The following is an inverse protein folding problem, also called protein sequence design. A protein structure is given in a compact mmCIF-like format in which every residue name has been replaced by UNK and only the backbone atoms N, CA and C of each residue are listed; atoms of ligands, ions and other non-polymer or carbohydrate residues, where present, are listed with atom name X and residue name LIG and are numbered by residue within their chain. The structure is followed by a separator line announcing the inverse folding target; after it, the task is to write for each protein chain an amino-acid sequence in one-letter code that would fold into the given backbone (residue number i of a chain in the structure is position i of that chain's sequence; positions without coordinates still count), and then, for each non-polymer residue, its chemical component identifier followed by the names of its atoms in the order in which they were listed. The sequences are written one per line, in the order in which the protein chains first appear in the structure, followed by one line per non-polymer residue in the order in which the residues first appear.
data_IF_874589910858
#
_entry.id   IF_874589910858
#
_cell.length_a   1.000
_cell.length_b   1.000
_cell.length_c   1.000
_cell.angle_alpha   90.00
_cell.angle_beta   90.00
_cell.angle_gamma   90.00
#
_symmetry.space_group_name_H-M   'P 1'
#
loop_
_entity.id
_entity.type
_entity.pdbx_description
1 polymer ?
#
# COMPACT_ATOMS: atom_id res chain seq x y z
N UNK A 1 -10.96 14.75 -9.35
CA UNK A 1 -10.72 15.00 -8.35
C UNK A 1 -10.30 13.34 -7.64
N UNK A 2 -9.44 14.05 -6.47
CA UNK A 2 -9.17 12.48 -5.77
C UNK A 2 -10.21 12.53 -4.65
N UNK A 3 -10.29 11.57 -3.69
CA UNK A 3 -11.32 11.33 -2.99
C UNK A 3 -10.27 10.41 -1.68
N UNK A 4 -10.83 10.89 -0.86
CA UNK A 4 -9.85 10.60 0.79
C UNK A 4 -11.09 10.77 1.48
N UNK A 5 -10.79 9.60 2.02
CA UNK A 5 -11.49 8.98 3.36
C UNK A 5 -10.36 8.80 4.53
N UNK A 6 -10.60 9.61 5.34
CA UNK A 6 -9.62 9.45 6.47
C UNK A 6 -10.58 9.81 8.14
N UNK A 7 -10.39 8.87 9.09
CA UNK A 7 -11.09 8.16 10.42
C UNK A 7 -9.94 9.66 11.38
N UNK A 8 -10.83 11.00 11.56
CA UNK A 8 -9.90 11.72 12.90
C UNK A 8 -11.18 10.99 14.43
N UNK A 9 -10.40 11.25 15.56
CA UNK A 9 -10.97 11.11 16.67
C UNK A 9 -10.14 12.45 17.73
N UNK A 10 -10.79 13.14 17.90
CA UNK A 10 -10.29 14.37 19.23
C UNK A 10 -9.67 15.45 18.29
N UNK A 11 -9.34 15.58 16.51
CA UNK A 11 -8.88 15.84 15.48
C UNK A 11 -7.24 15.20 15.40
N UNK A 12 -6.90 14.22 15.93
CA UNK A 12 -5.76 13.46 15.93
C UNK A 12 -6.11 12.23 14.66
N UNK A 13 -5.33 12.06 13.47
CA UNK A 13 -5.83 11.02 12.53
C UNK A 13 -5.36 9.86 12.98
N UNK A 14 -6.37 9.00 13.09
CA UNK A 14 -5.68 7.37 13.97
C UNK A 14 -7.26 6.71 12.97
N UNK A 15 -6.04 5.68 12.24
CA UNK A 15 -6.74 4.72 11.63
C UNK A 15 -6.57 4.57 9.99
N UNK A 16 -7.76 4.34 8.63
CA UNK A 16 -7.02 4.03 7.63
C UNK A 16 -7.59 4.92 6.50
N UNK A 17 -6.06 5.63 6.51
CA UNK A 17 -6.61 6.68 5.51
C UNK A 17 -6.75 6.22 3.56
N UNK A 18 -7.71 6.24 3.01
CA UNK A 18 -7.80 5.42 1.49
C UNK A 18 -7.72 6.61 0.55
N UNK A 19 -7.10 6.23 -0.64
CA UNK A 19 -7.06 7.53 -1.39
C UNK A 19 -8.05 6.63 -2.99
N UNK A 20 -8.00 7.51 -3.59
CA UNK A 20 -8.98 6.81 -4.76
C UNK A 20 -8.46 7.71 -6.11
N UNK A 21 -8.27 7.11 -7.32
CA UNK A 21 -7.98 7.90 -8.54
C UNK A 21 -9.27 8.37 -8.93
N UNK A 22 -9.21 9.15 -9.67
CA UNK A 22 -10.79 10.19 -10.79
C UNK A 22 -11.45 9.19 -10.77
N UNK A 23 -11.05 7.61 -11.71
CA UNK A 23 -12.37 6.82 -11.78
C UNK A 23 -12.72 6.22 -10.77
N UNK A 24 -12.27 6.64 -9.67
CA UNK A 24 -12.71 5.52 -8.13
C UNK A 24 -12.11 4.85 -7.67
N UNK A 25 -11.22 3.98 -8.32
CA UNK A 25 -10.39 2.87 -8.19
C UNK A 25 -9.33 3.30 -6.75
N UNK A 26 -9.23 2.35 -6.16
CA UNK A 26 -8.52 2.58 -5.00
C UNK A 26 -7.12 2.39 -5.28
N UNK A 27 -6.36 3.79 -4.77
CA UNK A 27 -4.95 4.35 -5.54
C UNK A 27 -4.03 4.02 -4.01
N UNK A 28 -4.21 4.37 -2.73
CA UNK A 28 -3.46 3.32 -2.14
C UNK A 28 -4.45 3.86 -0.60
N UNK A 29 -3.63 2.84 0.32
CA UNK A 29 -4.39 2.27 2.00
C UNK A 29 -3.38 2.40 2.44
N UNK A 30 -3.68 3.35 3.85
CA UNK A 30 -2.15 3.66 4.75
C UNK A 30 -2.95 3.99 6.33
N UNK A 31 -2.04 3.24 7.15
CA UNK A 31 -2.73 3.52 8.63
C UNK A 31 -1.85 4.28 8.97
N UNK A 32 -2.68 5.74 9.91
CA UNK A 32 -2.07 6.55 10.65
C UNK A 32 -2.70 6.19 12.17
N UNK A 33 -1.53 6.56 13.10
CA UNK A 33 -1.81 6.89 14.21
C UNK A 33 -0.88 8.03 14.57
N UNK A 34 -1.68 8.60 15.73
CA UNK A 34 -1.21 9.63 16.02
C UNK A 34 -0.92 11.08 14.71
N UNK A 35 -1.94 10.85 13.96
CA UNK A 35 -1.33 11.86 12.78
C UNK A 35 0.40 11.79 12.02
N UNK A 36 1.01 10.50 12.43
CA UNK A 36 1.66 9.65 12.02
C UNK A 36 1.65 8.36 11.00
N UNK A 37 2.09 8.02 10.13
CA UNK A 37 1.79 6.55 9.02
C UNK A 37 2.48 5.53 10.20
N UNK A 38 1.97 4.73 10.83
CA UNK A 38 2.42 3.92 10.97
C UNK A 38 2.10 2.24 10.80
N UNK A 39 2.40 1.45 10.46
CA UNK A 39 1.84 -0.10 9.74
C UNK A 39 1.98 -0.09 7.89
N UNK A 40 1.11 -0.76 7.65
CA UNK A 40 1.44 -1.29 6.43
C UNK A 40 0.34 -0.03 5.34
N UNK A 41 0.74 0.22 4.38
CA UNK A 41 0.74 1.36 2.87
C UNK A 41 0.47 0.28 1.78
N UNK A 42 -0.35 0.49 1.59
CA UNK A 42 -0.81 -0.59 -0.10
C UNK A 42 -0.57 1.10 -1.18
N UNK A 43 -0.45 0.78 -2.16
CA UNK A 43 -0.76 1.16 -3.43
C UNK A 43 -0.72 0.12 -4.71
N UNK A 44 -1.80 0.49 -5.18
CA UNK A 44 -1.93 0.49 -6.54
C UNK A 44 -2.23 1.25 -7.70
N UNK A 45 -2.27 0.39 -8.96
CA UNK A 45 -2.09 1.16 -10.32
C UNK A 45 -3.65 1.29 -10.38
N UNK A 46 -3.79 2.43 -11.77
CA UNK A 46 -5.46 2.44 -11.89
C UNK A 46 -6.11 1.53 -12.88
N UNK A 47 -5.13 0.46 -12.93
CA UNK A 47 -6.07 -0.72 -13.17
C UNK A 47 -6.60 -1.25 -12.11
N UNK A 48 -6.23 -1.16 -10.75
CA UNK A 48 -6.23 -2.07 -9.20
C UNK A 48 -5.77 -2.60 -9.10
N UNK A 49 -4.43 -3.28 -9.93
CA UNK A 49 -3.56 -4.25 -9.42
C UNK A 49 -2.81 -3.57 -8.21
N UNK A 50 -2.53 -4.44 -7.47
CA UNK A 50 -1.53 -3.77 -6.41
C UNK A 50 0.22 -3.92 -6.64
N UNK A 51 0.70 -2.31 -6.51
CA UNK A 51 1.59 -2.04 -7.20
C UNK A 51 2.88 -2.15 -6.02
N UNK A 52 2.70 -1.65 -4.77
CA UNK A 52 3.61 -1.63 -3.86
C UNK A 52 2.99 -2.29 -2.02
N UNK A 53 3.66 -2.57 -1.39
CA UNK A 53 3.04 -2.99 0.24
C UNK A 53 4.67 -2.25 1.00
N UNK A 54 4.35 -1.10 1.69
CA UNK A 54 5.32 -0.34 2.15
C UNK A 54 4.92 -0.47 4.07
N UNK A 55 5.70 -0.59 4.81
CA UNK A 55 5.99 -0.23 6.26
C UNK A 55 5.93 0.60 6.98
N UNK A 56 5.36 1.74 7.66
CA UNK A 56 5.59 2.43 7.94
C UNK A 56 5.78 2.13 9.62
N UNK A 57 6.67 3.09 10.18
CA UNK A 57 7.23 3.70 11.57
C UNK A 57 7.05 4.74 11.79
N UNK A 58 6.11 5.34 12.63
CA UNK A 58 6.54 6.91 12.70
C UNK A 58 6.82 7.74 11.40
N UNK A 59 6.13 7.71 10.68
CA UNK A 59 6.56 8.46 9.47
C UNK A 59 7.56 7.67 8.80
N UNK A 60 8.14 7.30 9.23
CA UNK A 60 9.68 6.37 8.49
C UNK A 60 9.35 4.90 7.89
N UNK A 61 9.54 5.16 6.24
CA UNK A 61 9.43 4.05 5.60
C UNK A 61 10.58 3.23 6.04
N UNK A 62 10.29 1.79 6.43
CA UNK A 62 11.17 0.65 6.83
C UNK A 62 12.11 -0.23 5.76
N UNK A 63 10.77 -0.51 4.27
CA UNK A 63 10.97 -1.05 3.65
C UNK A 63 9.63 -0.90 2.52
N UNK A 64 10.02 -1.54 1.36
CA UNK A 64 9.20 -1.60 0.30
C UNK A 64 8.98 -3.00 -0.34
N UNK A 65 7.93 -3.62 -0.69
CA UNK A 65 8.00 -4.79 -1.70
C UNK A 65 7.11 -4.52 -2.86
N UNK A 66 7.99 -4.93 -3.19
CA UNK A 66 6.88 -4.67 -4.79
C UNK A 66 6.75 -6.15 -5.61
N UNK A 67 5.66 -6.10 -5.47
CA UNK A 67 5.22 -7.92 -6.00
C UNK A 67 5.72 -8.10 -7.39
N UNK A 68 5.70 -7.24 -8.39
CA UNK A 68 6.31 -7.53 -9.83
C UNK A 68 7.52 -7.87 -9.65
N UNK A 69 8.76 -7.41 -8.94
CA UNK A 69 9.93 -7.64 -8.47
C UNK A 69 9.57 -9.69 -7.55
N UNK A 70 8.86 -9.44 -6.91
CA UNK A 70 8.33 -10.52 -6.29
C UNK A 70 8.30 -11.89 -7.38
N UNK A 71 7.54 -11.39 -8.39
CA UNK A 71 7.03 -12.31 -8.88
C UNK A 71 8.01 -12.60 -9.96
N UNK A 72 9.00 -11.99 -10.29
CA UNK A 72 10.12 -12.63 -10.93
C UNK A 72 11.29 -13.40 -10.16
N UNK A 73 11.33 -13.04 -8.99
CA UNK A 73 12.16 -13.87 -7.96
C UNK A 73 11.39 -15.33 -7.51
N UNK A 74 10.13 -15.47 -8.05
CA UNK A 74 9.02 -16.73 -7.99
C UNK A 74 9.29 -17.22 -9.17
N UNK A 75 9.27 -16.94 -10.06
CA UNK A 75 9.19 -17.00 -11.76
C UNK A 75 10.77 -18.24 -11.71
N UNK A 76 11.46 -17.58 -10.99
CA UNK A 76 12.60 -17.90 -11.86
C UNK A 76 13.15 -19.19 -10.61
N UNK A 77 11.88 -19.66 -10.06
CA UNK A 77 11.60 -20.92 -9.05
C UNK A 77 10.59 -21.61 -9.60
N UNK A 78 10.00 -21.38 -11.04
CA UNK A 78 9.56 -22.52 -11.77
C UNK A 78 9.62 -23.19 -12.74
N UNK A 79 11.18 -23.18 -13.11
CA UNK A 79 12.20 -23.91 -14.00
C UNK A 79 13.25 -24.74 -13.68
N UNK A 80 12.44 -25.81 -12.17
CA UNK A 80 13.02 -26.79 -11.71
C UNK A 80 12.23 -27.95 -11.43
N UNK A 81 11.06 -28.13 -11.41
CA UNK A 81 10.12 -29.46 -11.45
C UNK A 81 9.48 -29.95 -12.53
N UNK A 82 10.38 -30.05 -13.68
CA UNK A 82 9.72 -30.96 -14.95
C UNK A 82 11.16 -31.83 -15.16
N UNK A 83 11.09 -32.46 -14.80
CA UNK A 83 12.22 -34.24 -15.07
C UNK A 83 11.53 -35.64 -14.02
#
# INVERSE_FOLDING_TARGET
MLKVSSDYVDGVKRGNEKSYYENGVLKAETIYEDNLKHGICLTYHPNGNLESIGNYVLNRLEGIINPITKMDCLNQNKQLLME
#
